data_IF_708240043617
#
_entry.id   IF_708240043617
#
_cell.length_a   1.000
_cell.length_b   1.000
_cell.length_c   1.000
_cell.angle_alpha   90.00
_cell.angle_beta   90.00
_cell.angle_gamma   90.00
#
_symmetry.space_group_name_H-M   'P 1'
#
loop_
_entity.id
_entity.type
_entity.pdbx_description
1 polymer ?
#
# COMPACT_ATOMS: atom_id res chain seq x y z
N UNK A 1 -9.12 48.55 -8.83
CA UNK A 1 -8.89 48.10 -10.36
C UNK A 1 -7.23 48.39 -10.30
N UNK A 2 -6.55 47.62 -9.87
CA UNK A 2 -6.45 46.23 -10.84
C UNK A 2 -5.58 45.26 -10.08
N UNK A 3 -5.91 44.04 -9.18
CA UNK A 3 -4.73 43.87 -9.20
C UNK A 3 -4.97 41.81 -8.87
N UNK A 4 -5.72 41.05 -8.91
CA UNK A 4 -6.24 39.93 -8.73
C UNK A 4 -6.49 39.59 -9.98
N UNK A 5 -7.08 40.12 -11.01
CA UNK A 5 -7.15 39.96 -12.65
C UNK A 5 -5.93 40.15 -13.59
N UNK A 6 -5.28 40.94 -12.82
CA UNK A 6 -4.04 40.85 -13.60
C UNK A 6 -2.74 40.02 -13.07
N UNK A 7 -2.79 39.48 -12.21
CA UNK A 7 -2.22 37.71 -11.83
C UNK A 7 -2.48 36.41 -12.15
N UNK A 8 -3.96 36.55 -12.73
CA UNK A 8 -4.58 34.94 -13.67
C UNK A 8 -4.51 35.80 -15.40
N UNK A 9 -4.44 36.63 -15.59
CA UNK A 9 -3.90 36.76 -17.10
C UNK A 9 -2.49 36.88 -17.59
N UNK A 10 -1.20 37.11 -17.20
CA UNK A 10 0.11 36.96 -17.29
C UNK A 10 0.44 36.03 -16.83
N UNK A 11 1.19 35.28 -17.81
CA UNK A 11 1.82 34.06 -18.29
C UNK A 11 1.82 32.89 -17.90
N UNK A 12 1.66 31.96 -18.81
CA UNK A 12 2.05 30.30 -18.94
C UNK A 12 2.58 29.87 -17.93
N UNK A 13 1.65 29.50 -16.86
CA UNK A 13 1.61 28.39 -15.93
C UNK A 13 1.95 27.36 -16.12
N UNK A 14 3.42 26.66 -15.63
CA UNK A 14 4.35 26.11 -15.88
C UNK A 14 3.20 24.35 -15.90
N UNK A 15 3.36 23.42 -17.23
CA UNK A 15 2.62 22.66 -17.56
C UNK A 15 2.76 21.33 -16.48
N UNK A 16 3.67 21.40 -15.26
CA UNK A 16 3.71 20.25 -13.58
C UNK A 16 3.26 21.29 -12.38
N UNK A 17 2.07 22.40 -12.82
CA UNK A 17 0.91 23.27 -11.73
C UNK A 17 0.27 22.15 -12.17
N UNK A 18 -0.40 21.87 -13.03
CA UNK A 18 -1.82 20.94 -12.93
C UNK A 18 -2.18 19.65 -11.87
N UNK A 19 -0.99 18.81 -11.79
CA UNK A 19 -1.22 17.67 -11.16
C UNK A 19 -1.50 18.31 -9.31
N UNK A 20 -0.77 18.81 -8.95
CA UNK A 20 -0.64 19.29 -7.62
C UNK A 20 -1.83 20.20 -6.98
N UNK A 21 -2.57 20.58 -7.75
CA UNK A 21 -3.75 21.20 -7.08
C UNK A 21 -5.27 20.18 -7.46
N UNK A 22 -4.76 19.85 -8.41
CA UNK A 22 -6.09 18.22 -8.32
C UNK A 22 -5.62 17.15 -7.21
N UNK A 23 -4.60 16.70 -6.86
CA UNK A 23 -4.63 15.74 -5.30
C UNK A 23 -4.79 16.95 -4.14
N UNK A 24 -4.95 18.05 -4.28
CA UNK A 24 -5.29 19.03 -2.84
C UNK A 24 -6.73 18.99 -2.53
N UNK A 25 -7.49 19.13 -3.96
CA UNK A 25 -8.73 18.93 -3.95
C UNK A 25 -9.70 18.09 -4.14
N UNK A 26 -8.49 16.64 -4.29
CA UNK A 26 -9.02 15.22 -4.07
C UNK A 26 -8.84 15.04 -2.41
N UNK A 27 -8.23 15.23 -2.01
CA UNK A 27 -8.34 15.63 -0.49
C UNK A 27 -8.51 15.99 0.69
N UNK A 28 -8.91 17.04 -0.13
CA UNK A 28 -10.24 17.78 0.88
C UNK A 28 -11.78 17.05 0.85
N UNK A 29 -11.82 16.55 -0.38
CA UNK A 29 -13.58 16.46 -0.79
C UNK A 29 -13.60 14.74 0.21
N UNK A 30 -12.61 14.18 -0.12
CA UNK A 30 -12.68 12.96 0.38
C UNK A 30 -12.45 13.38 2.26
N UNK A 31 -11.93 14.06 2.64
CA UNK A 31 -12.32 13.79 3.95
C UNK A 31 -13.45 14.87 4.19
N UNK A 32 -14.25 15.44 3.59
CA UNK A 32 -15.41 15.84 3.99
C UNK A 32 -16.59 15.08 4.21
N UNK A 33 -16.48 13.79 3.13
CA UNK A 33 -17.18 13.16 3.06
C UNK A 33 -17.17 11.77 4.33
N UNK A 34 -16.11 11.47 4.70
CA UNK A 34 -15.88 10.97 6.07
C UNK A 34 -16.21 11.04 7.43
N UNK A 35 -17.01 12.10 7.51
CA UNK A 35 -18.26 12.45 8.97
C UNK A 35 -19.67 12.08 8.93
N UNK A 36 -19.94 12.24 7.77
CA UNK A 36 -22.16 11.98 7.64
C UNK A 36 -22.60 11.67 7.18
N UNK A 37 -22.31 9.41 7.24
CA UNK A 37 -22.97 8.27 6.33
C UNK A 37 -22.52 7.60 7.31
N UNK A 38 -23.45 6.79 8.13
CA UNK A 38 -23.02 5.56 8.46
C UNK A 38 -23.69 5.03 7.23
N UNK A 39 -23.00 4.21 7.24
CA UNK A 39 -23.07 2.63 6.03
C UNK A 39 -23.90 1.70 6.40
N UNK A 40 -24.82 1.45 5.52
CA UNK A 40 -26.25 -0.15 6.03
C UNK A 40 -24.91 -1.27 5.91
N UNK A 41 -24.92 -2.04 6.64
CA UNK A 41 -23.97 -3.22 6.45
C UNK A 41 -24.40 -4.17 5.36
N UNK A 42 -24.05 -4.27 4.32
CA UNK A 42 -24.55 -5.14 3.40
C UNK A 42 -24.22 -6.44 3.71
N UNK A 43 -25.28 -7.48 3.52
CA UNK A 43 -25.03 -9.14 3.63
C UNK A 43 -24.03 -9.60 3.21
N UNK A 44 -23.14 -10.64 3.81
CA UNK A 44 -21.59 -11.02 3.37
C UNK A 44 -22.15 -11.80 2.07
N UNK A 45 -21.45 -11.23 1.05
CA UNK A 45 -21.52 -11.82 -0.28
C UNK A 45 -19.99 -12.71 -0.27
N UNK A 46 -20.19 -13.78 -1.03
CA UNK A 46 -19.43 -14.58 -1.25
C UNK A 46 -18.19 -14.02 -2.25
N UNK A 47 -16.68 -13.94 -1.83
CA UNK A 47 -15.65 -13.52 -2.09
C UNK A 47 -15.70 -13.50 -3.98
N UNK A 48 -15.57 -12.59 -4.69
CA UNK A 48 -14.96 -12.95 -5.70
C UNK A 48 -13.99 -13.56 -5.78
N UNK A 49 -13.87 -14.34 -7.20
CA UNK A 49 -12.88 -15.22 -6.94
C UNK A 49 -11.14 -14.47 -7.74
N UNK A 50 -11.78 -13.22 -8.35
CA UNK A 50 -10.51 -12.04 -8.75
C UNK A 50 -10.27 -11.60 -7.65
N UNK A 51 -10.68 -11.08 -6.90
CA UNK A 51 -10.01 -10.19 -5.68
C UNK A 51 -9.58 -11.09 -4.54
N UNK A 52 -10.35 -12.47 -4.54
CA UNK A 52 -9.34 -13.14 -3.86
C UNK A 52 -7.78 -13.64 -4.26
N UNK A 53 -7.73 -13.62 -5.94
CA UNK A 53 -6.70 -13.81 -6.02
C UNK A 53 -5.23 -12.73 -6.20
N UNK A 54 -5.72 -11.74 -6.25
CA UNK A 54 -5.24 -10.22 -5.74
C UNK A 54 -4.85 -10.35 -4.51
N UNK A 55 -5.87 -10.97 -3.28
CA UNK A 55 -4.80 -10.71 -2.09
C UNK A 55 -4.11 -11.94 -1.83
N UNK A 56 -4.08 -12.98 -2.61
CA UNK A 56 -2.84 -14.91 -2.29
C UNK A 56 -1.61 -13.78 -3.23
N UNK A 57 -1.81 -13.08 -4.11
CA UNK A 57 -0.70 -12.81 -5.10
C UNK A 57 0.16 -11.74 -4.37
N UNK A 58 -0.68 -10.34 -3.12
CA UNK A 58 -0.25 -9.70 -2.88
C UNK A 58 0.40 -10.18 -1.28
N UNK A 59 0.02 -11.35 -0.71
CA UNK A 59 0.61 -11.81 0.23
C UNK A 59 1.79 -12.33 -0.27
N UNK A 60 1.89 -13.16 -1.37
CA UNK A 60 3.05 -13.75 -1.97
C UNK A 60 4.48 -12.41 -1.84
N UNK A 61 3.98 -11.68 -3.08
CA UNK A 61 4.64 -10.50 -3.08
C UNK A 61 5.62 -9.85 -2.04
N UNK A 62 4.27 -9.70 -0.89
CA UNK A 62 4.98 -8.98 0.67
C UNK A 62 5.96 -10.29 0.95
N UNK A 63 5.68 -11.62 0.47
CA UNK A 63 6.63 -12.86 1.51
C UNK A 63 7.54 -12.35 0.57
N UNK A 64 7.65 -12.29 -0.96
CA UNK A 64 9.22 -12.22 -1.39
C UNK A 64 9.98 -11.18 -0.84
N UNK A 65 9.27 -9.74 -0.27
CA UNK A 65 9.60 -8.73 -0.71
C UNK A 65 10.58 -8.56 1.44
N UNK A 66 9.51 -9.28 2.12
CA UNK A 66 9.84 -9.85 3.45
C UNK A 66 11.41 -10.68 3.31
N UNK A 67 11.31 -11.53 2.68
CA UNK A 67 12.50 -12.47 2.61
C UNK A 67 13.94 -11.85 1.80
N UNK A 68 13.69 -10.71 1.10
CA UNK A 68 14.98 -9.87 0.03
C UNK A 68 15.54 -8.91 1.24
N UNK A 69 14.74 -8.39 1.73
CA UNK A 69 14.71 -7.33 2.45
C UNK A 69 15.76 -7.99 3.51
N UNK A 70 15.62 -8.51 3.67
CA UNK A 70 16.49 -9.61 5.17
C UNK A 70 18.28 -9.76 4.55
N UNK A 71 17.96 -9.96 3.32
CA UNK A 71 19.07 -10.67 2.63
C UNK A 71 20.29 -9.85 1.89
N UNK A 72 19.40 -8.28 1.67
CA UNK A 72 19.94 -7.56 1.43
C UNK A 72 21.06 -6.67 2.08
N UNK A 73 21.85 -5.96 2.19
CA UNK A 73 22.94 -5.21 2.90
C UNK A 73 22.42 -3.89 3.08
N UNK A 74 22.09 -3.36 4.24
CA UNK A 74 21.36 -1.92 4.29
C UNK A 74 22.22 -0.68 3.41
N UNK A 75 23.20 -0.77 3.52
CA UNK A 75 23.98 0.19 3.18
C UNK A 75 23.52 0.52 1.54
N UNK A 76 23.39 -0.91 0.73
CA UNK A 76 23.25 -0.92 -0.60
C UNK A 76 21.99 -0.57 -1.05
N UNK A 77 21.04 -1.23 0.21
CA UNK A 77 19.65 -0.08 -0.23
C UNK A 77 19.26 1.04 0.20
N UNK A 78 20.06 1.91 0.86
CA UNK A 78 20.04 3.08 1.24
C UNK A 78 20.63 4.33 -0.12
N UNK A 79 21.43 3.43 -0.85
CA UNK A 79 21.89 4.04 -2.22
C UNK A 79 21.40 3.32 -3.25
N UNK A 80 20.35 2.68 -3.17
CA UNK A 80 19.81 1.63 -4.64
C UNK A 80 18.68 2.92 -5.14
N UNK A 81 19.02 3.11 -6.56
CA UNK A 81 17.66 3.74 -6.91
C UNK A 81 17.05 2.77 -7.52
N UNK A 82 15.50 2.36 -7.89
CA UNK A 82 14.75 1.53 -7.84
C UNK A 82 15.16 0.98 -9.39
N UNK A 83 15.47 2.22 -10.43
CA UNK A 83 15.84 1.62 -11.72
C UNK A 83 16.86 0.37 -11.54
N UNK A 84 18.05 0.73 -10.93
CA UNK A 84 19.14 0.10 -11.03
C UNK A 84 18.92 -1.13 -9.95
N UNK A 85 18.02 -1.14 -8.68
CA UNK A 85 17.65 -1.71 -8.40
C UNK A 85 16.98 -2.75 -9.46
N UNK A 86 16.08 -2.65 -10.14
CA UNK A 86 15.45 -3.16 -10.72
C UNK A 86 16.83 -4.19 -12.49
N UNK A 87 17.94 -3.49 -12.76
CA UNK A 87 18.82 -4.25 -13.98
C UNK A 87 20.04 -4.56 -12.76
N UNK A 88 19.80 -4.93 -11.34
CA UNK A 88 20.68 -5.63 -10.62
C UNK A 88 21.48 -6.92 -10.99
N UNK A 89 22.55 -6.82 -11.01
CA UNK A 89 23.46 -8.18 -10.81
C UNK A 89 22.90 -9.03 -9.52
N UNK A 90 22.95 -8.46 -8.44
CA UNK A 90 21.93 -9.37 -6.95
C UNK A 90 20.75 -9.51 -7.24
N UNK A 91 20.46 -10.56 -7.24
CA UNK A 91 19.36 -11.34 -7.28
C UNK A 91 18.58 -10.84 -6.24
N UNK A 92 19.12 -10.75 -5.08
CA UNK A 92 18.06 -10.51 -4.29
C UNK A 92 17.48 -9.08 -3.93
N UNK A 93 18.50 -8.14 -4.28
CA UNK A 93 18.08 -6.67 -4.40
C UNK A 93 16.95 -6.59 -5.64
N UNK A 94 17.09 -7.36 -7.13
CA UNK A 94 16.58 -7.19 -7.93
C UNK A 94 15.02 -7.70 -7.38
N UNK A 95 15.06 -9.03 -6.81
CA UNK A 95 13.80 -9.65 -6.39
C UNK A 95 12.56 -8.23 -5.59
N UNK A 96 13.55 -7.80 -4.91
CA UNK A 96 13.09 -6.96 -4.05
C UNK A 96 12.63 -5.66 -4.63
N UNK A 97 13.09 -4.75 -5.67
CA UNK A 97 12.81 -4.25 -6.08
C UNK A 97 11.28 -4.73 -7.19
N UNK A 98 11.57 -5.83 -7.60
CA UNK A 98 10.19 -6.62 -8.80
C UNK A 98 9.46 -6.83 -7.50
N UNK A 99 9.10 -6.94 -6.26
CA UNK A 99 8.10 -7.28 -5.18
C UNK A 99 7.62 -5.94 -4.53
N UNK A 100 8.41 -4.99 -4.77
CA UNK A 100 8.16 -3.52 -4.33
C UNK A 100 6.79 -2.80 -5.54
N UNK A 101 7.17 -3.12 -6.69
CA UNK A 101 6.93 -2.52 -7.82
C UNK A 101 5.35 -3.62 -8.38
N UNK A 102 5.15 -5.04 -7.80
CA UNK A 102 4.35 -5.70 -8.22
C UNK A 102 3.45 -5.45 -6.88
N UNK A 103 4.01 -5.33 -5.37
CA UNK A 103 2.92 -4.39 -4.57
C UNK A 103 2.36 -3.36 -4.89
N UNK A 104 2.89 -1.95 -5.77
CA UNK A 104 2.04 -0.78 -5.91
C UNK A 104 0.68 -1.42 -6.99
N UNK A 105 1.41 -2.10 -7.85
CA UNK A 105 0.23 -2.39 -8.64
C UNK A 105 -0.90 -3.25 -8.28
N UNK A 106 -0.56 -4.02 -7.16
CA UNK A 106 -1.60 -4.80 -6.42
C UNK A 106 -2.30 -4.00 -5.58
N UNK A 107 -1.52 -2.65 -4.87
CA UNK A 107 -2.63 -2.10 -4.07
C UNK A 107 -3.57 -1.31 -4.96
N UNK A 108 -2.99 -0.49 -6.13
CA UNK A 108 -4.03 0.06 -7.00
C UNK A 108 -5.29 -1.18 -7.73
N UNK A 109 -4.59 -2.12 -7.90
CA UNK A 109 -5.72 -3.15 -7.83
C UNK A 109 -7.25 -2.99 -6.58
N UNK A 110 -6.47 -3.44 -5.34
CA UNK A 110 -7.11 -3.19 -4.33
C UNK A 110 -8.25 -1.78 -4.04
N UNK A 111 -7.22 -0.95 -4.44
CA UNK A 111 -8.00 0.30 -5.03
C UNK A 111 -9.64 0.11 -5.29
N UNK A 112 -9.40 -0.57 -6.61
CA UNK A 112 -10.65 -0.58 -7.45
C UNK A 112 -11.40 -1.15 -6.97
N UNK A 113 -10.96 -2.72 -6.21
CA UNK A 113 -11.82 -3.68 -6.48
C UNK A 113 -12.39 -3.93 -5.04
N UNK A 114 -11.69 -3.98 -3.57
CA UNK A 114 -11.71 -4.36 -2.48
C UNK A 114 -12.16 -3.18 -1.47
N UNK A 115 -13.32 -3.63 -0.55
CA UNK A 115 -13.75 -3.19 0.49
C UNK A 115 -12.59 -1.53 1.15
N UNK A 116 -13.32 -0.63 1.50
CA UNK A 116 -12.23 -0.05 2.15
C UNK A 116 -11.48 -0.43 3.42
N UNK A 117 -11.89 -1.26 3.94
CA UNK A 117 -10.82 -1.87 5.74
C UNK A 117 -9.79 -2.64 4.95
N UNK A 118 -9.59 -3.62 3.51
CA UNK A 118 -8.98 -4.16 3.36
C UNK A 118 -7.95 -3.36 2.37
N UNK A 119 -8.26 -2.37 2.04
CA UNK A 119 -7.16 -1.55 1.10
C UNK A 119 -6.67 -0.79 2.64
N UNK A 120 -7.26 0.25 3.31
CA UNK A 120 -6.50 0.95 4.28
C UNK A 120 -5.02 -0.31 5.29
N UNK A 121 -5.43 -1.72 5.49
CA UNK A 121 -4.78 -2.12 5.51
C UNK A 121 -3.61 -2.59 5.01
N UNK A 122 -4.03 -3.02 3.40
CA UNK A 122 -2.74 -3.13 2.56
C UNK A 122 -2.11 -2.18 2.23
N UNK A 123 -2.29 -0.67 1.80
CA UNK A 123 -1.74 0.22 2.06
C UNK A 123 -1.10 0.46 3.45
N UNK A 124 -1.53 0.18 4.52
CA UNK A 124 -0.88 0.05 5.75
C UNK A 124 0.20 -0.91 5.77
N UNK A 125 -0.29 -1.91 5.37
CA UNK A 125 0.91 -3.24 4.95
C UNK A 125 2.46 -2.74 3.98
N UNK A 126 1.61 -2.01 2.65
CA UNK A 126 3.01 -1.83 1.22
C UNK A 126 3.79 -0.48 2.72
N UNK A 127 3.31 0.69 2.65
CA UNK A 127 4.23 1.63 3.38
C UNK A 127 5.05 0.96 4.34
N UNK A 128 4.80 -0.41 5.47
CA UNK A 128 5.93 -0.52 6.28
C UNK A 128 6.89 -1.40 5.52
N UNK A 129 6.70 -2.03 4.86
CA UNK A 129 7.61 -2.95 3.74
C UNK A 129 8.46 -1.72 2.93
N UNK A 130 8.12 -0.69 2.63
CA UNK A 130 8.60 0.39 1.56
C UNK A 130 9.07 0.83 2.50
N UNK A 131 9.14 1.24 4.00
CA UNK A 131 9.94 1.95 5.16
C UNK A 131 11.42 1.02 5.28
N UNK A 132 10.69 0.14 5.68
CA UNK A 132 11.90 -1.39 5.98
C UNK A 132 12.77 -1.45 4.63
N UNK A 133 12.36 -1.04 3.36
CA UNK A 133 13.52 -1.15 2.27
C UNK A 133 14.20 -0.05 2.61
N UNK A 134 14.33 1.16 2.69
CA UNK A 134 14.59 2.11 2.48
C UNK A 134 15.53 2.49 3.88
N UNK A 135 14.56 2.58 5.13
CA UNK A 135 15.57 2.58 6.52
C UNK A 135 16.66 0.98 6.47
N UNK A 136 16.24 -0.11 5.62
CA UNK A 136 16.79 -1.68 6.02
C UNK A 136 16.19 -2.22 7.31
N UNK A 137 16.95 -3.01 7.36
CA UNK A 137 16.93 -3.91 8.94
C UNK A 137 17.72 -4.02 9.30
N UNK A 138 17.71 -3.52 10.72
CA UNK A 138 18.10 -2.84 11.83
C UNK A 138 18.38 -4.63 13.06
N UNK A 139 17.01 -4.66 13.20
CA UNK A 139 16.37 -5.94 13.97
C UNK A 139 15.87 -6.68 13.15
N UNK A 140 15.78 -7.75 13.24
CA UNK A 140 15.33 -9.39 12.29
C UNK A 140 14.25 -9.47 12.83
N UNK A 141 14.45 -9.99 14.17
CA UNK A 141 13.09 -10.06 15.09
C UNK A 141 12.31 -9.29 15.23
N UNK A 142 12.56 -8.19 15.91
CA UNK A 142 11.01 -6.84 15.95
C UNK A 142 10.69 -6.78 14.01
N UNK A 143 11.56 -6.69 13.01
CA UNK A 143 10.96 -6.54 11.73
C UNK A 143 10.11 -8.16 11.73
N UNK A 144 10.15 -9.34 11.72
CA UNK A 144 8.98 -10.41 11.60
C UNK A 144 8.16 -10.08 12.42
N UNK A 145 8.04 -9.70 13.78
CA UNK A 145 7.30 -9.48 14.33
C UNK A 145 6.30 -8.60 14.29
N UNK A 146 6.86 -7.55 13.63
CA UNK A 146 6.21 -6.69 13.24
C UNK A 146 5.52 -6.63 11.65
N UNK A 147 5.93 -7.42 10.57
CA UNK A 147 5.67 -8.32 9.95
C UNK A 147 4.70 -8.96 9.55
N UNK A 148 4.23 -10.34 11.19
CA UNK A 148 3.61 -11.18 11.00
C UNK A 148 2.02 -10.25 11.81
N UNK A 149 2.61 -8.93 12.10
CA UNK A 149 0.90 -8.60 13.08
C UNK A 149 0.10 -8.09 11.92
N UNK A 150 1.33 -6.85 10.76
CA UNK A 150 0.36 -6.42 9.61
C UNK A 150 -0.18 -7.65 8.89
N UNK A 151 0.74 -8.46 8.38
CA UNK A 151 -0.07 -9.88 7.63
C UNK A 151 -1.33 -10.50 7.95
N UNK A 152 -1.23 -10.35 9.72
CA UNK A 152 -2.36 -10.82 10.11
C UNK A 152 -3.91 -9.90 10.31
N UNK A 153 -2.89 -8.34 10.48
CA UNK A 153 -4.44 -7.64 10.17
C UNK A 153 -4.65 -7.25 9.11
N UNK A 154 -4.27 -7.39 7.99
CA UNK A 154 -4.44 -7.78 6.48
C UNK A 154 -5.45 -9.06 6.06
N UNK A 155 -5.27 -10.06 6.55
CA UNK A 155 -5.78 -11.43 6.72
C UNK A 155 -7.04 -11.08 7.77
N UNK A 156 -7.20 -10.43 8.84
CA UNK A 156 -8.30 -10.53 9.60
C UNK A 156 -9.30 -9.27 8.51
N UNK A 157 -8.84 -8.36 8.42
CA UNK A 157 -9.62 -7.36 7.41
C UNK A 157 -10.44 -8.15 6.51
N UNK A 158 -9.66 -9.17 5.11
CA UNK A 158 -10.32 -9.67 4.57
C UNK A 158 -11.15 -10.71 4.81
N UNK A 159 -11.50 -11.27 6.08
CA UNK A 159 -12.17 -12.54 6.56
C UNK A 159 -13.19 -11.53 7.12
N UNK A 160 -13.14 -10.27 7.87
CA UNK A 160 -14.48 -9.18 8.46
C UNK A 160 -14.93 -9.15 7.54
N UNK A 161 -14.34 -8.96 5.82
CA UNK A 161 -15.03 -8.20 5.18
C UNK A 161 -15.99 -8.96 4.18
N UNK A 162 -15.95 -10.67 4.40
CA UNK A 162 -16.49 -12.02 3.57
C UNK A 162 -17.12 -12.03 5.02
N UNK A 163 -17.18 -11.66 6.20
CA UNK A 163 -18.77 -12.21 7.15
C UNK A 163 -17.86 -13.38 7.76
N UNK A 164 -16.76 -13.76 7.93
CA UNK A 164 -15.89 -14.95 8.03
C UNK A 164 -15.15 -14.86 9.39
N UNK A 165 -15.91 -14.83 10.34
CA UNK A 165 -15.73 -14.97 11.84
C UNK A 165 -14.27 -16.03 12.64
N UNK A 166 -13.43 -15.98 12.80
CA UNK A 166 -12.29 -16.80 13.42
C UNK A 166 -13.20 -17.55 14.02
N UNK A 167 -12.68 -18.84 13.52
CA UNK A 167 -13.06 -19.92 14.41
C UNK A 167 -12.29 -19.75 15.98
N UNK A 168 -13.04 -19.13 16.53
CA UNK A 168 -12.25 -19.00 18.06
C UNK A 168 -11.89 -20.56 18.62
N UNK A 169 -10.53 -20.74 18.93
CA UNK A 169 -9.68 -21.82 19.54
C UNK A 169 -10.60 -21.96 20.83
N UNK A 170 -11.50 -22.74 20.49
CA UNK A 170 -11.67 -23.65 21.86
C UNK A 170 -10.72 -23.50 22.37
N UNK A 171 -10.90 -22.86 23.90
CA UNK A 171 -10.46 -22.79 25.27
C UNK A 171 -10.63 -24.00 25.69
N UNK A 172 -9.86 -24.81 25.91
CA UNK A 172 -9.39 -26.19 26.15
C UNK A 172 -8.80 -25.96 27.75
#
# INVERSE_FOLDING_TARGET
MNSLVDALSSGTAPWWAVPASMVVGVLLGVFAVRRGRPATVAAPTAPDPQVRSIYVRFLAATDRAHNAVVDVDSGVLAEADLVHALESDDPSLRALAQAIVELDELVNELRILAPAPVVDSAVTFFGFVTDSTIDGVHDCDEFRDRYTARKSALVDAIRDSHGERRLAAKAR
#
